data_IF_094734327538
#
_entry.id   IF_094734327538
#
_cell.length_a   1.000
_cell.length_b   1.000
_cell.length_c   1.000
_cell.angle_alpha   90.00
_cell.angle_beta   90.00
_cell.angle_gamma   90.00
#
_symmetry.space_group_name_H-M   'P 1'
#
loop_
_entity.id
_entity.type
_entity.pdbx_description
1 polymer ?
#
# COMPACT_ATOMS: atom_id res chain seq x y z
N UNK A 1 6.12 -14.05 -10.44
CA UNK A 1 5.66 -12.48 -10.11
C UNK A 1 4.32 -12.63 -9.54
N UNK A 2 4.20 -11.88 -8.59
CA UNK A 2 2.50 -11.61 -7.88
C UNK A 2 2.23 -10.11 -8.16
N UNK A 3 1.08 -10.53 -8.91
CA UNK A 3 0.37 -8.62 -9.04
C UNK A 3 -0.81 -8.61 -8.01
N UNK A 4 -0.73 -7.59 -7.18
CA UNK A 4 -1.61 -7.30 -6.30
C UNK A 4 -2.32 -5.76 -6.39
N UNK A 5 -3.73 -5.49 -6.80
CA UNK A 5 -4.29 -4.73 -6.43
C UNK A 5 -4.42 -4.32 -4.95
N UNK A 6 -4.39 -3.20 -4.84
CA UNK A 6 -3.99 -2.67 -3.49
C UNK A 6 -4.81 -1.25 -3.27
N UNK A 7 -5.95 -1.10 -2.67
CA UNK A 7 -6.81 -0.36 -2.28
C UNK A 7 -7.15 0.37 -0.92
N UNK A 8 -7.45 1.35 -0.40
CA UNK A 8 -7.27 2.38 -0.03
C UNK A 8 -9.00 2.96 0.33
N UNK A 9 -9.45 2.77 -0.52
CA UNK A 9 -10.99 3.71 -0.58
C UNK A 9 -11.71 3.55 1.05
N UNK A 10 -11.58 2.02 1.70
CA UNK A 10 -11.63 2.48 3.27
C UNK A 10 -11.31 3.35 4.00
N UNK A 11 -9.92 3.95 3.40
CA UNK A 11 -9.27 4.90 4.79
C UNK A 11 -10.06 6.52 4.88
N UNK A 12 -10.21 6.74 6.09
CA UNK A 12 -11.29 8.03 6.40
C UNK A 12 -10.88 9.12 7.54
N UNK A 13 -10.64 10.17 7.32
CA UNK A 13 -10.23 11.12 8.41
C UNK A 13 -11.63 11.69 8.57
N UNK A 14 -11.78 11.61 10.01
CA UNK A 14 -13.57 12.26 10.55
C UNK A 14 -13.94 13.37 10.55
N UNK A 15 -12.66 14.83 10.56
CA UNK A 15 -12.89 15.57 10.66
C UNK A 15 -11.90 16.80 9.34
N UNK A 16 -11.80 16.00 7.70
CA UNK A 16 -11.01 16.25 6.78
C UNK A 16 -11.54 15.44 5.98
N UNK A 17 -10.66 15.88 4.89
CA UNK A 17 -10.18 14.66 3.59
C UNK A 17 -9.18 14.47 3.33
N UNK A 18 -8.59 12.97 3.14
CA UNK A 18 -7.23 12.36 2.77
C UNK A 18 -7.50 13.05 1.63
N UNK A 19 -5.56 13.60 1.64
CA UNK A 19 -5.47 14.35 0.29
C UNK A 19 -3.86 13.39 -0.50
N UNK A 20 -3.78 12.28 0.24
CA UNK A 20 -2.83 11.70 -0.44
C UNK A 20 -2.70 10.53 -0.16
N UNK A 21 -1.70 9.47 -0.59
CA UNK A 21 -1.83 8.24 -0.34
C UNK A 21 -0.21 7.52 -0.70
N UNK A 22 0.70 7.25 -0.30
CA UNK A 22 2.15 6.86 -0.21
C UNK A 22 2.02 5.34 0.37
N UNK A 23 2.71 4.55 -0.34
CA UNK A 23 2.86 2.99 -0.30
C UNK A 23 4.22 2.88 -0.71
N UNK A 24 4.92 2.10 0.31
CA UNK A 24 6.34 1.55 0.14
C UNK A 24 5.83 -0.48 0.27
N UNK A 25 6.26 -0.86 -0.73
CA UNK A 25 6.32 -2.31 -0.73
C UNK A 25 7.18 -3.11 -0.20
N UNK A 26 8.21 -2.48 0.63
CA UNK A 26 9.14 -3.24 1.00
C UNK A 26 10.21 -4.31 0.47
N UNK A 27 9.80 -3.87 -1.29
CA UNK A 27 10.80 -4.62 -1.71
C UNK A 27 11.66 -3.99 -2.58
N UNK A 28 12.01 -2.45 -2.48
CA UNK A 28 12.68 -1.59 -2.95
C UNK A 28 11.67 -0.30 -3.69
N UNK A 29 10.67 -0.46 -4.10
CA UNK A 29 9.82 -0.31 -4.57
C UNK A 29 8.44 0.78 -3.91
N UNK A 30 8.40 1.99 -4.35
CA UNK A 30 7.23 2.37 -3.79
C UNK A 30 6.44 2.97 -4.39
N UNK A 31 4.96 3.42 -4.08
CA UNK A 31 3.58 3.71 -4.77
C UNK A 31 3.37 5.01 -4.68
N UNK A 32 1.86 5.81 -4.89
CA UNK A 32 1.20 6.30 -4.56
C UNK A 32 -0.81 6.37 -5.15
N UNK A 33 -1.17 6.57 -4.83
CA UNK A 33 -2.59 6.77 -4.99
C UNK A 33 -3.78 5.75 -4.71
N UNK A 34 -4.77 6.08 -3.99
CA UNK A 34 -6.23 5.43 -3.20
C UNK A 34 -5.92 4.08 -3.87
N UNK A 35 -6.07 3.67 -5.18
CA UNK A 35 -5.96 2.48 -5.76
C UNK A 35 -4.73 2.17 -7.03
N UNK A 36 -4.36 0.86 -6.72
CA UNK A 36 -2.71 0.92 -7.69
C UNK A 36 -2.66 -0.71 -7.93
N UNK A 37 -2.48 -0.88 -8.14
CA UNK A 37 -1.43 -2.29 -8.95
C UNK A 37 -0.03 -2.15 -8.66
N UNK A 38 0.74 -3.34 -7.84
CA UNK A 38 1.94 -3.87 -7.74
C UNK A 38 2.13 -4.89 -7.71
N UNK A 39 3.49 -5.34 -8.87
CA UNK A 39 4.20 -6.66 -9.02
C UNK A 39 5.32 -7.19 -8.68
N UNK A 40 4.99 -8.37 -7.04
CA UNK A 40 6.16 -8.79 -6.48
C UNK A 40 6.70 -9.72 -7.65
N UNK A 41 8.46 -9.14 -8.24
CA UNK A 41 8.87 -9.92 -8.92
C UNK A 41 9.69 -11.44 -7.86
N UNK A 42 9.94 -11.64 -7.10
CA UNK A 42 10.57 -11.98 -6.26
C UNK A 42 9.59 -12.72 -5.12
N UNK A 43 9.65 -14.28 -5.25
CA UNK A 43 9.14 -14.47 -3.49
C UNK A 43 9.95 -14.34 -2.25
N UNK A 44 9.13 -14.00 -1.48
CA UNK A 44 9.22 -13.39 -0.12
C UNK A 44 8.05 -12.82 0.97
N UNK A 45 8.21 -12.40 2.15
CA UNK A 45 7.48 -11.32 2.94
C UNK A 45 7.58 -10.27 2.61
N UNK A 46 6.87 -9.51 2.67
CA UNK A 46 6.75 -8.04 2.41
C UNK A 46 5.61 -7.60 2.87
N UNK A 47 6.26 -6.80 4.12
CA UNK A 47 5.40 -5.86 5.13
C UNK A 47 4.82 -4.20 4.27
N UNK A 48 3.92 -4.54 3.63
CA UNK A 48 3.82 -3.28 2.73
C UNK A 48 3.18 -2.38 3.93
N UNK A 49 3.89 -0.69 3.59
CA UNK A 49 2.89 0.24 4.22
C UNK A 49 2.32 1.29 3.62
N UNK A 50 0.83 1.42 4.01
CA UNK A 50 0.20 2.65 3.44
C UNK A 50 0.73 3.52 4.39
N UNK A 51 0.81 4.87 3.59
CA UNK A 51 0.76 6.21 4.95
C UNK A 51 0.08 7.09 4.12
N UNK A 52 -1.20 7.69 4.75
CA UNK A 52 -2.04 8.54 4.32
C UNK A 52 -1.76 9.77 5.06
N UNK A 53 -1.96 11.14 4.45
CA UNK A 53 -1.85 12.27 4.65
C UNK A 53 -3.39 13.00 4.36
N UNK A 54 -3.54 13.90 5.79
CA UNK A 54 -5.25 14.55 4.99
C UNK A 54 -4.79 15.93 4.90
N UNK A 55 -5.85 17.18 4.86
CA UNK A 55 -5.97 18.12 4.22
C UNK A 55 -5.27 19.52 5.45
N UNK A 56 -5.38 18.49 6.44
CA UNK A 56 -4.72 19.23 7.62
C UNK A 56 -3.06 19.30 7.68
N UNK A 57 -2.89 18.11 6.86
CA UNK A 57 -1.21 17.70 7.41
C UNK A 57 -1.07 16.83 8.02
N UNK A 58 -1.42 16.21 8.68
CA UNK A 58 -1.86 15.09 9.53
C UNK A 58 -1.41 14.06 8.94
N UNK A 59 -0.95 12.79 9.79
CA UNK A 59 -0.63 11.78 8.81
C UNK A 59 -0.52 10.25 9.95
N UNK A 60 -1.30 9.02 9.03
CA UNK A 60 -1.61 8.13 9.42
C UNK A 60 -0.76 6.72 8.73
N UNK A 61 0.19 5.96 9.49
CA UNK A 61 0.04 4.43 8.48
C UNK A 61 -0.89 3.45 9.11
N UNK A 62 -0.65 2.45 8.08
CA UNK A 62 -1.34 1.12 8.17
C UNK A 62 -0.56 -0.22 7.57
N UNK A 63 -0.13 -0.91 8.06
CA UNK A 63 1.14 -1.96 7.56
C UNK A 63 0.20 -3.46 7.39
N UNK A 64 0.80 -4.23 6.22
CA UNK A 64 0.01 -5.21 5.51
C UNK A 64 1.01 -6.22 5.45
N UNK A 65 1.11 -7.72 5.50
CA UNK A 65 2.12 -8.80 4.99
C UNK A 65 1.33 -9.06 4.13
N UNK A 66 2.35 -8.83 2.85
CA UNK A 66 2.13 -9.89 1.57
C UNK A 66 3.37 -11.26 1.68
N UNK A 67 2.59 -12.05 1.50
CA UNK A 67 3.30 -13.41 1.03
C UNK A 67 3.89 -13.78 -0.08
N UNK A 68 4.41 -12.97 -0.95
CA UNK A 68 4.64 -13.48 -2.59
C UNK A 68 5.53 -14.86 -2.43
N UNK A 69 4.53 -15.72 -3.23
CA UNK A 69 4.91 -17.49 -3.42
C UNK A 69 4.56 -17.21 -5.34
N UNK A 70 5.53 -18.47 -5.87
CA UNK A 70 5.18 -18.96 -6.74
C UNK A 70 4.12 -19.83 -6.47
N UNK A 71 3.19 -19.41 -8.10
CA UNK A 71 2.00 -20.08 -7.94
C UNK A 71 2.29 -21.52 -7.89
N UNK A 72 1.72 -22.71 -7.71
CA UNK A 72 1.61 -23.71 -8.19
C UNK A 72 1.42 -23.89 -9.53
N UNK A 73 1.94 -24.69 -10.25
CA UNK A 73 2.23 -25.00 -11.30
C UNK A 73 1.28 -26.66 -10.94
#
# INVERSE_FOLDING_TARGET
>A
PLEISFDASNSYDPDGDIISYAWDFKDGNTGSGEILNHTFSSIGSYKVELTVTDDKGAAASATKTIIAKKSHN
#
